data_IF_922608891365
#
_entry.id   IF_922608891365
#
_cell.length_a   1.000
_cell.length_b   1.000
_cell.length_c   1.000
_cell.angle_alpha   90.00
_cell.angle_beta   90.00
_cell.angle_gamma   90.00
#
_symmetry.space_group_name_H-M   'P 1'
#
loop_
_entity.id
_entity.type
_entity.pdbx_description
1 polymer ?
#
# COMPACT_ATOMS: atom_id res chain seq x y z
N UNK A 1 -14.53 -26.13 4.54
CA UNK A 1 -14.20 -24.58 3.44
C UNK A 1 -13.19 -24.09 4.20
N UNK A 2 -12.26 -23.67 3.05
CA UNK A 2 -11.42 -23.22 3.10
C UNK A 2 -11.13 -21.74 3.55
N UNK A 3 -10.56 -21.41 4.56
CA UNK A 3 -10.67 -19.91 5.42
C UNK A 3 -9.38 -18.81 5.23
N UNK A 4 -7.90 -19.48 4.41
CA UNK A 4 -7.28 -18.60 4.41
C UNK A 4 -6.54 -18.56 2.73
N UNK A 5 -5.92 -17.51 2.29
CA UNK A 5 -5.74 -17.41 1.09
C UNK A 5 -4.99 -18.46 0.47
N UNK A 6 -4.86 -18.50 -0.91
CA UNK A 6 -3.39 -19.18 -1.85
C UNK A 6 -2.77 -18.67 -1.91
N UNK A 7 -1.34 -18.96 -2.06
CA UNK A 7 -0.46 -18.13 -1.98
C UNK A 7 0.10 -19.49 -3.46
N UNK A 8 0.39 -18.92 -4.49
CA UNK A 8 1.30 -19.73 -5.55
C UNK A 8 3.05 -19.18 -5.81
N UNK A 9 3.55 -19.63 -6.42
CA UNK A 9 4.91 -20.14 -6.73
C UNK A 9 5.43 -18.35 -7.13
N UNK A 10 6.49 -18.51 -6.37
CA UNK A 10 7.34 -16.99 -6.53
C UNK A 10 7.02 -15.76 -5.82
N UNK A 11 5.96 -16.07 -5.14
CA UNK A 11 4.84 -14.84 -4.68
C UNK A 11 5.81 -14.29 -3.26
N UNK A 12 5.90 -13.19 -3.14
CA UNK A 12 7.26 -12.50 -2.17
C UNK A 12 5.89 -11.03 -1.60
N UNK A 13 5.67 -11.87 -0.42
CA UNK A 13 5.02 -10.67 0.28
C UNK A 13 6.26 -10.22 1.80
N UNK A 14 6.25 -9.04 2.09
CA UNK A 14 6.83 -7.61 2.89
C UNK A 14 6.13 -7.95 4.15
N UNK A 15 6.77 -7.32 5.20
CA UNK A 15 6.43 -7.85 6.67
C UNK A 15 4.70 -7.03 6.89
N UNK A 16 3.94 -7.26 7.80
CA UNK A 16 2.81 -6.80 7.81
C UNK A 16 1.92 -6.37 6.98
N UNK A 17 1.58 -7.39 5.49
CA UNK A 17 1.03 -7.77 4.79
C UNK A 17 -0.49 -8.41 5.22
N UNK A 18 -1.49 -7.66 5.44
CA UNK A 18 -2.33 -8.67 5.96
C UNK A 18 -3.63 -8.71 4.57
N UNK A 19 -3.81 -10.53 4.45
CA UNK A 19 -4.42 -10.85 3.11
C UNK A 19 -5.55 -11.61 3.83
N UNK A 20 -6.61 -10.90 3.22
CA UNK A 20 -7.82 -12.21 3.83
C UNK A 20 -8.94 -12.98 2.67
N UNK A 21 -9.40 -14.26 2.88
CA UNK A 21 -10.51 -14.80 2.26
C UNK A 21 -10.06 -16.20 2.29
N UNK A 22 -11.15 -17.28 2.49
CA UNK A 22 -10.67 -18.36 2.04
C UNK A 22 -10.12 -18.89 0.25
N UNK A 23 -11.38 -17.77 -0.37
CA UNK A 23 -11.03 -18.14 -1.67
C UNK A 23 -9.93 -16.95 -2.60
N UNK A 24 -9.76 -15.89 -1.75
CA UNK A 24 -8.37 -15.04 -2.21
C UNK A 24 -7.21 -15.90 -2.91
N UNK A 25 -6.82 -15.83 -3.90
CA UNK A 25 -5.23 -16.16 -4.63
C UNK A 25 -4.36 -15.37 -4.94
N UNK A 26 -3.16 -15.43 -4.67
CA UNK A 26 -2.07 -14.16 -5.00
C UNK A 26 -1.31 -15.11 -6.28
N UNK A 27 -1.55 -14.62 -7.80
CA UNK A 27 -1.23 -15.16 -8.33
C UNK A 27 0.56 -15.14 -8.58
N UNK A 28 1.28 -16.42 -9.11
CA UNK A 28 2.62 -16.34 -9.23
C UNK A 28 3.07 -15.15 -9.45
N UNK A 29 4.63 -14.70 -9.13
CA UNK A 29 5.50 -14.45 -9.66
C UNK A 29 5.28 -12.77 -9.32
N UNK A 30 3.91 -12.39 -8.24
CA UNK A 30 3.38 -11.22 -7.53
C UNK A 30 3.84 -11.03 -6.56
N UNK A 31 4.38 -9.57 -6.11
CA UNK A 31 4.94 -8.73 -5.50
C UNK A 31 3.88 -8.63 -4.41
N UNK A 32 3.47 -7.99 -2.85
CA UNK A 32 2.86 -8.32 -1.99
C UNK A 32 3.56 -6.92 -1.18
N UNK A 33 3.24 -5.34 -1.16
CA UNK A 33 4.08 -4.37 -0.11
C UNK A 33 3.72 -4.59 1.15
N UNK A 34 4.90 -4.17 2.00
CA UNK A 34 4.36 -4.37 3.63
C UNK A 34 3.31 -3.65 4.00
N UNK A 35 2.63 -3.75 5.03
CA UNK A 35 1.86 -3.34 5.51
C UNK A 35 -0.04 -3.67 4.24
N UNK A 36 0.31 -4.00 3.27
CA UNK A 36 -0.82 -4.23 2.63
C UNK A 36 -2.35 -4.56 3.10
N UNK A 37 -3.36 -4.17 2.70
CA UNK A 37 -4.25 -4.67 3.45
C UNK A 37 -5.47 -5.17 2.10
N UNK A 38 -5.17 -6.41 1.55
CA UNK A 38 -5.79 -7.24 0.53
C UNK A 38 -7.09 -8.48 1.26
N UNK A 39 -7.67 -8.07 -0.06
CA UNK A 39 -9.45 -8.60 0.10
C UNK A 39 -10.06 -9.23 -1.29
N UNK A 40 -9.06 -9.35 -1.75
CA UNK A 40 -9.28 -9.86 -3.31
C UNK A 40 -8.09 -10.22 -3.75
N UNK A 41 -8.35 -11.36 -5.21
CA UNK A 41 -7.46 -12.03 -5.47
C UNK A 41 -6.25 -11.46 -6.59
N UNK A 42 -5.39 -11.39 -6.27
CA UNK A 42 -4.39 -10.49 -7.20
C UNK A 42 -3.69 -11.78 -8.42
N UNK A 43 -3.90 -11.04 -10.12
CA UNK A 43 -3.29 -11.86 -11.11
C UNK A 43 -1.74 -12.07 -10.92
N UNK A 44 -1.27 -12.65 -11.68
CA UNK A 44 -0.18 -13.28 -11.60
C UNK A 44 0.84 -11.98 -12.14
N UNK A 45 2.01 -12.02 -12.05
CA UNK A 45 2.85 -10.46 -11.57
C UNK A 45 2.62 -9.30 -12.02
N UNK A 46 1.94 -9.08 -10.58
CA UNK A 46 1.27 -8.27 -10.36
C UNK A 46 2.04 -7.18 -8.70
N UNK A 47 2.10 -6.28 -8.63
CA UNK A 47 2.71 -4.87 -7.77
C UNK A 47 1.74 -4.83 -6.77
N UNK A 48 1.31 -5.46 -5.57
CA UNK A 48 0.33 -4.96 -4.65
C UNK A 48 1.48 -3.67 -3.52
N UNK A 49 0.56 -2.51 -3.83
CA UNK A 49 1.20 -1.44 -2.81
C UNK A 49 0.39 -0.32 -2.03
N UNK A 50 0.63 -0.24 -0.73
CA UNK A 50 -0.13 0.72 0.05
C UNK A 50 0.78 2.18 -0.55
N UNK A 51 -0.23 3.55 -1.23
CA UNK A 51 0.53 4.63 -1.45
C UNK A 51 0.52 5.12 -0.65
N UNK A 52 1.66 5.70 0.13
CA UNK A 52 1.74 6.24 1.09
C UNK A 52 1.64 7.88 0.97
N UNK A 53 0.67 8.62 1.35
CA UNK A 53 -0.42 10.21 1.20
C UNK A 53 0.36 11.01 1.99
N UNK A 54 1.60 11.29 1.63
CA UNK A 54 2.37 12.71 2.24
C UNK A 54 1.83 14.03 2.26
N UNK A 55 0.86 14.47 3.69
CA UNK A 55 0.45 15.37 3.19
C UNK A 55 1.15 16.55 4.27
N UNK A 56 2.04 17.65 3.65
CA UNK A 56 2.37 18.38 4.39
C UNK A 56 1.40 19.39 5.11
N UNK A 57 1.53 19.72 6.33
CA UNK A 57 0.87 20.48 7.40
C UNK A 57 1.38 21.68 7.36
N UNK A 58 1.29 22.78 6.60
CA UNK A 58 1.25 23.54 6.40
C UNK A 58 1.16 24.64 7.72
N UNK A 59 1.84 24.29 8.94
CA UNK A 59 1.61 25.16 10.28
C UNK A 59 2.73 26.43 9.89
N UNK A 60 1.67 27.72 9.93
CA UNK A 60 1.81 29.18 9.79
C UNK A 60 1.73 29.70 8.38
N UNK A 61 1.41 30.61 8.51
CA UNK A 61 0.31 31.54 6.99
C UNK A 61 2.05 32.12 7.12
N UNK A 62 2.43 31.94 5.97
CA UNK A 62 4.34 33.11 5.88
C UNK A 62 3.84 34.04 5.44
N UNK A 63 3.19 35.02 6.39
CA UNK A 63 3.32 36.60 5.95
C UNK A 63 4.76 37.11 5.76
N UNK A 64 4.77 36.82 4.34
CA UNK A 64 6.05 37.42 3.27
C UNK A 64 6.20 38.99 4.18
N UNK A 65 7.67 39.36 3.67
CA UNK A 65 8.42 40.57 4.42
C UNK A 65 7.46 41.33 3.83
N UNK A 66 7.41 42.75 4.82
CA UNK A 66 6.07 43.56 4.78
C UNK A 66 7.15 44.56 4.52
N UNK A 67 6.91 44.62 2.81
CA UNK A 67 6.82 45.76 2.28
C UNK A 67 7.45 46.95 2.53
N UNK A 68 8.23 47.34 3.20
CA UNK A 68 8.03 49.24 4.03
C UNK A 68 8.62 49.70 2.95
N UNK A 69 8.11 50.49 2.01
CA UNK A 69 8.27 51.60 1.14
C UNK A 69 8.38 52.37 1.70
N UNK A 70 9.50 53.47 2.08
CA UNK A 70 10.07 54.53 2.80
C UNK A 70 9.21 55.86 1.99
#
# INVERSE_FOLDING_TARGET
MKRHPTVEDNVVIYANATILGGTTIIGHDSTIGGGAWLTRSVIPYSLVTNPVDVRIRAGKEFNGPFDFVI
#
